data_IF_014322088727
#
_entry.id   IF_014322088727
#
_cell.length_a   1.000
_cell.length_b   1.000
_cell.length_c   1.000
_cell.angle_alpha   90.00
_cell.angle_beta   90.00
_cell.angle_gamma   90.00
#
_symmetry.space_group_name_H-M   'P 1'
#
loop_
_entity.id
_entity.type
_entity.pdbx_description
1 polymer ?
#
# COMPACT_ATOMS: atom_id res chain seq x y z
N UNK A 1 0.27 -4.26 2.58
CA UNK A 1 0.56 -5.83 3.00
C UNK A 1 1.37 -6.55 2.18
N UNK A 2 1.25 -7.88 2.60
CA UNK A 2 1.70 -9.06 2.12
C UNK A 2 1.49 -9.39 0.55
N UNK A 3 2.44 -9.36 -0.06
CA UNK A 3 1.98 -9.70 -1.97
C UNK A 3 1.35 -10.78 -2.13
N UNK A 4 1.66 -11.90 -1.14
CA UNK A 4 0.99 -13.26 -0.97
C UNK A 4 -0.50 -13.52 -0.89
N UNK A 5 -0.46 -12.80 0.15
CA UNK A 5 -2.10 -12.85 0.61
C UNK A 5 -2.92 -11.62 -0.23
N UNK A 6 -2.44 -10.66 -0.75
CA UNK A 6 -3.11 -9.79 -2.06
C UNK A 6 -3.34 -10.52 -3.09
N UNK A 7 -2.44 -11.67 -3.99
CA UNK A 7 -2.47 -12.39 -4.92
C UNK A 7 -3.66 -13.55 -4.12
N UNK A 8 -3.26 -14.42 -3.41
CA UNK A 8 -4.65 -15.58 -3.09
C UNK A 8 -6.03 -15.03 -2.85
N UNK A 9 -5.75 -13.64 -2.58
CA UNK A 9 -7.44 -13.06 -1.88
C UNK A 9 -8.04 -12.61 -3.38
N UNK A 10 -7.26 -12.77 -4.90
CA UNK A 10 -7.85 -12.26 -5.86
C UNK A 10 -8.52 -13.02 -6.69
N UNK A 11 -10.25 -12.31 -7.07
CA UNK A 11 -10.80 -13.02 -7.36
C UNK A 11 -10.76 -13.10 -9.00
N UNK A 12 -10.79 -14.37 -9.68
CA UNK A 12 -10.89 -14.61 -11.12
C UNK A 12 -12.21 -15.04 -11.87
N UNK A 13 -12.45 -14.46 -12.82
CA UNK A 13 -14.25 -15.11 -13.17
C UNK A 13 -13.75 -15.12 -14.73
N UNK A 14 -14.69 -16.20 -15.15
CA UNK A 14 -14.43 -16.08 -16.79
C UNK A 14 -16.30 -16.82 -17.06
N UNK A 15 -17.02 -16.33 -17.95
CA UNK A 15 -17.88 -17.21 -18.38
C UNK A 15 -17.61 -18.17 -18.78
N UNK A 16 -18.68 -19.64 -17.92
CA UNK A 16 -18.95 -20.67 -17.66
C UNK A 16 -18.19 -21.09 -16.19
N UNK A 17 -17.31 -20.58 -15.53
CA UNK A 17 -17.02 -20.54 -14.02
C UNK A 17 -18.63 -21.09 -13.14
N UNK A 18 -18.39 -22.51 -12.51
CA UNK A 18 -19.44 -23.04 -11.62
C UNK A 18 -19.04 -21.98 -10.52
N UNK A 19 -19.75 -21.61 -10.15
CA UNK A 19 -19.30 -20.63 -8.80
C UNK A 19 -20.76 -19.86 -8.26
N UNK A 20 -21.32 -20.14 -7.12
CA UNK A 20 -22.26 -19.72 -6.64
C UNK A 20 -22.55 -18.19 -6.22
N UNK A 21 -23.11 -17.83 -6.51
CA UNK A 21 -23.28 -16.57 -6.28
C UNK A 21 -23.38 -15.55 -4.76
N UNK A 22 -23.83 -16.72 -3.59
CA UNK A 22 -23.93 -16.07 -2.22
C UNK A 22 -22.37 -15.95 -2.17
N UNK A 23 -21.70 -17.11 -2.52
CA UNK A 23 -20.21 -17.41 -2.24
C UNK A 23 -19.33 -16.49 -2.57
N UNK A 24 -19.86 -15.78 -4.09
CA UNK A 24 -19.17 -14.66 -4.70
C UNK A 24 -19.13 -13.67 -3.61
N UNK A 25 -19.99 -13.41 -3.25
CA UNK A 25 -20.52 -12.40 -2.54
C UNK A 25 -19.64 -12.20 -1.03
N UNK A 26 -19.80 -13.64 -0.72
CA UNK A 26 -19.06 -13.32 0.82
C UNK A 26 -17.46 -13.08 0.34
N UNK A 27 -17.09 -13.75 -0.96
CA UNK A 27 -15.45 -13.78 -1.32
C UNK A 27 -15.00 -11.98 -1.16
N UNK A 28 -16.44 -11.22 -2.33
CA UNK A 28 -16.14 -10.06 -2.25
C UNK A 28 -16.18 -9.38 -0.96
N UNK A 29 -16.89 -9.36 0.36
CA UNK A 29 -16.92 -9.01 1.77
C UNK A 29 -15.58 -9.04 2.27
N UNK A 30 -15.28 -10.74 2.10
CA UNK A 30 -13.72 -11.10 2.86
C UNK A 30 -12.96 -10.42 2.01
N UNK A 31 -12.72 -9.37 0.73
CA UNK A 31 -11.94 -8.64 -0.25
C UNK A 31 -12.33 -7.23 0.03
N UNK A 32 -12.75 -6.98 1.66
CA UNK A 32 -13.19 -5.55 2.13
C UNK A 32 -14.22 -4.64 0.85
N UNK A 33 -14.91 -5.38 -0.07
CA UNK A 33 -15.89 -4.56 -0.74
C UNK A 33 -16.98 -4.65 0.23
N UNK A 34 -17.69 -3.15 0.17
CA UNK A 34 -19.04 -2.78 0.62
C UNK A 34 -20.01 -3.30 0.01
N UNK A 35 -21.29 -3.90 0.59
CA UNK A 35 -22.50 -3.74 0.00
C UNK A 35 -23.30 -2.70 0.10
N UNK A 36 -23.56 -2.24 -1.38
CA UNK A 36 -24.07 -0.64 -1.31
C UNK A 36 -25.67 -0.86 -2.84
N UNK A 37 -26.43 -1.18 -2.46
CA UNK A 37 -27.21 -1.02 -3.63
C UNK A 37 -27.81 0.69 -3.69
N UNK A 38 -27.46 1.35 -3.21
CA UNK A 38 -28.14 3.01 -3.24
C UNK A 38 -26.75 3.98 -3.84
N UNK A 39 -25.74 3.78 -2.88
CA UNK A 39 -24.43 4.44 -3.40
C UNK A 39 -23.48 3.85 -4.21
N UNK A 40 -23.57 3.23 -5.23
CA UNK A 40 -22.64 2.91 -6.31
C UNK A 40 -21.45 3.21 -6.57
N UNK A 41 -20.89 3.37 -5.79
CA UNK A 41 -18.92 3.89 -6.31
C UNK A 41 -17.73 2.85 -5.94
N UNK A 42 -16.51 3.39 -6.00
CA UNK A 42 -15.20 2.83 -5.82
C UNK A 42 -15.72 1.43 -4.71
N UNK A 43 -15.02 0.44 -4.65
CA UNK A 43 -14.88 -0.24 -3.57
C UNK A 43 -16.30 -0.92 -2.87
N UNK A 44 -17.54 -0.50 -3.73
CA UNK A 44 -18.45 -0.96 -3.51
C UNK A 44 -19.15 -2.61 -4.28
N UNK A 45 -19.86 -2.94 -4.62
CA UNK A 45 -20.50 -3.67 -4.88
C UNK A 45 -22.45 -3.48 -4.94
N UNK A 46 -23.18 -4.19 -5.73
CA UNK A 46 -24.86 -4.39 -5.57
C UNK A 46 -24.74 -5.47 -6.10
N UNK A 47 -26.15 -6.29 -5.65
CA UNK A 47 -26.69 -7.41 -6.34
C UNK A 47 -27.79 -7.17 -6.60
N UNK A 48 -28.78 -7.68 -7.75
CA UNK A 48 -30.10 -7.57 -8.15
C UNK A 48 -30.51 -8.75 -9.06
N UNK A 49 -31.04 -10.31 -8.33
CA UNK A 49 -31.44 -10.96 -8.83
C UNK A 49 -30.12 -11.82 -9.25
N UNK A 50 -30.23 -12.11 -11.00
CA UNK A 50 -28.88 -12.93 -10.96
C UNK A 50 -27.58 -11.90 -11.34
N UNK A 51 -27.88 -10.28 -11.30
CA UNK A 51 -26.81 -10.01 -11.87
C UNK A 51 -26.15 -9.16 -10.58
N UNK A 52 -24.91 -8.98 -10.42
CA UNK A 52 -23.43 -8.77 -9.39
C UNK A 52 -22.92 -7.78 -10.33
N UNK A 53 -22.98 -6.52 -9.68
CA UNK A 53 -22.47 -5.51 -10.21
C UNK A 53 -21.76 -4.90 -9.04
N UNK A 54 -19.95 -4.80 -9.75
CA UNK A 54 -18.95 -4.63 -8.78
C UNK A 54 -17.70 -3.40 -9.51
N UNK A 55 -17.69 -2.23 -8.55
CA UNK A 55 -16.98 -1.31 -8.69
C UNK A 55 -15.65 -1.61 -8.20
N UNK A 56 -14.59 -1.97 -9.02
CA UNK A 56 -13.28 -2.08 -8.64
C UNK A 56 -12.52 -1.08 -8.08
N UNK A 57 -11.51 -1.35 -7.07
CA UNK A 57 -10.95 0.08 -6.78
C UNK A 57 -10.02 0.49 -7.38
N UNK A 58 -9.00 -0.27 -8.33
CA UNK A 58 -8.21 -0.59 -8.77
C UNK A 58 -8.34 0.03 -10.41
N UNK A 59 -9.43 -0.53 -10.87
CA UNK A 59 -9.80 -0.42 -12.24
C UNK A 59 -10.58 0.71 -12.65
N UNK A 60 -10.03 1.53 -13.72
CA UNK A 60 -10.50 2.52 -14.74
C UNK A 60 -11.95 3.09 -14.30
N UNK A 61 -12.88 3.98 -15.19
CA UNK A 61 -13.91 4.43 -14.84
C UNK A 61 -14.92 3.50 -15.19
N UNK A 62 -15.34 2.20 -14.81
CA UNK A 62 -15.98 1.16 -15.26
C UNK A 62 -16.16 0.49 -14.34
N UNK A 63 -17.44 -0.08 -13.80
CA UNK A 63 -17.61 -1.38 -13.13
C UNK A 63 -18.02 -2.45 -14.28
N UNK A 64 -17.82 -3.98 -13.10
CA UNK A 64 -18.01 -4.75 -13.93
C UNK A 64 -19.45 -5.27 -13.64
N UNK A 65 -19.63 -5.99 -14.26
CA UNK A 65 -21.18 -6.45 -14.05
C UNK A 65 -21.29 -8.12 -14.70
N UNK A 66 -21.49 -8.87 -13.37
CA UNK A 66 -21.27 -10.75 -13.65
C UNK A 66 -22.98 -10.84 -13.74
N UNK A 67 -23.17 -11.36 -14.76
CA UNK A 67 -24.48 -12.03 -15.07
C UNK A 67 -24.70 -13.28 -14.68
N UNK A 68 -25.44 -14.06 -13.98
CA UNK A 68 -25.32 -15.75 -13.16
C UNK A 68 -26.83 -16.43 -14.15
N UNK A 69 -25.98 -17.62 -14.18
CA UNK A 69 -27.30 -18.54 -14.80
C UNK A 69 -27.44 -19.27 -13.44
N UNK A 70 -28.31 -19.64 -12.98
CA UNK A 70 -27.95 -20.57 -11.47
C UNK A 70 -26.55 -20.52 -10.82
N UNK A 71 -25.53 -21.32 -10.59
CA UNK A 71 -24.28 -21.21 -10.19
C UNK A 71 -23.49 -21.13 -11.00
N UNK A 72 -23.79 -20.89 -12.25
CA UNK A 72 -23.06 -19.95 -13.48
C UNK A 72 -23.04 -18.93 -13.83
N UNK A 73 -21.27 -18.85 -14.05
CA UNK A 73 -21.29 -17.28 -14.54
C UNK A 73 -21.09 -16.57 -15.84
N UNK A 74 -22.59 -16.86 -16.56
CA UNK A 74 -22.77 -16.85 -18.01
C UNK A 74 -22.78 -15.46 -18.82
N UNK A 75 -22.48 -14.25 -17.90
CA UNK A 75 -21.56 -13.11 -19.10
C UNK A 75 -20.56 -12.65 -18.20
N UNK A 76 -19.81 -11.56 -18.54
CA UNK A 76 -18.71 -10.38 -17.61
C UNK A 76 -18.96 -9.29 -18.85
N UNK A 77 -19.58 -7.60 -17.82
CA UNK A 77 -19.51 -7.07 -18.95
C UNK A 77 -18.91 -5.82 -18.11
N UNK A 78 -18.07 -5.09 -18.62
CA UNK A 78 -17.52 -3.36 -18.27
C UNK A 78 -19.21 -3.07 -18.70
N UNK A 79 -19.10 -1.60 -17.23
CA UNK A 79 -20.51 -0.74 -17.49
C UNK A 79 -20.29 0.51 -17.18
N UNK A 80 -20.87 1.46 -17.78
CA UNK A 80 -20.95 2.46 -17.06
C UNK A 80 -21.52 2.65 -15.49
N UNK A 81 -20.85 3.01 -14.43
CA UNK A 81 -21.16 3.26 -13.52
C UNK A 81 -22.53 3.78 -12.99
N UNK A 82 -22.82 4.82 -13.70
CA UNK A 82 -24.19 5.86 -13.83
C UNK A 82 -25.07 5.73 -14.14
N UNK A 83 -24.77 5.26 -15.81
CA UNK A 83 -25.92 4.87 -16.12
C UNK A 83 -26.18 3.38 -16.96
N UNK A 84 -25.61 2.31 -16.68
CA UNK A 84 -25.54 1.09 -16.68
C UNK A 84 -25.49 0.55 -17.89
N UNK A 85 -25.15 1.36 -18.41
CA UNK A 85 -25.10 0.70 -20.00
C UNK A 85 -23.43 0.22 -20.59
N UNK A 86 -23.91 -1.04 -21.13
CA UNK A 86 -22.56 -2.21 -21.01
C UNK A 86 -21.53 -0.51 -22.35
N UNK A 87 -20.58 -1.10 -21.80
CA UNK A 87 -19.60 -0.48 -22.82
C UNK A 87 -18.39 -1.50 -23.75
N UNK A 88 -18.16 -2.69 -22.88
CA UNK A 88 -17.53 -3.78 -23.90
C UNK A 88 -17.81 -5.53 -22.93
N UNK A 89 -18.11 -6.84 -23.71
CA UNK A 89 -18.36 -7.72 -23.30
C UNK A 89 -16.29 -8.35 -22.87
N UNK A 90 -16.43 -9.42 -21.34
CA UNK A 90 -14.88 -9.49 -21.07
C UNK A 90 -14.85 -11.23 -20.86
N UNK A 91 -13.94 -11.77 -21.81
CA UNK A 91 -13.86 -13.37 -21.35
C UNK A 91 -13.23 -13.75 -19.98
N UNK A 92 -12.57 -12.59 -19.38
CA UNK A 92 -12.05 -12.84 -18.35
C UNK A 92 -11.87 -11.49 -17.40
N UNK A 93 -11.97 -11.26 -16.37
CA UNK A 93 -11.37 -10.27 -15.68
C UNK A 93 -11.17 -11.18 -14.43
N UNK A 94 -10.32 -10.17 -13.35
CA UNK A 94 -9.60 -10.24 -12.40
C UNK A 94 -10.37 -8.95 -11.18
N UNK A 95 -10.85 -9.40 -10.30
CA UNK A 95 -10.96 -8.30 -9.26
C UNK A 95 -9.83 -8.45 -8.10
N UNK A 96 -9.37 -7.48 -7.61
CA UNK A 96 -8.41 -6.92 -6.78
C UNK A 96 -9.08 -7.28 -5.27
N UNK A 97 -8.47 -7.07 -4.06
CA UNK A 97 -8.90 -6.71 -3.03
C UNK A 97 -8.88 -4.99 -2.82
N UNK A 98 -9.64 -4.93 -1.98
CA UNK A 98 -10.40 -2.98 -1.67
C UNK A 98 -9.01 -2.45 -0.56
N UNK A 99 -8.59 -3.46 -0.27
CA UNK A 99 -7.57 -2.80 0.77
C UNK A 99 -5.97 -3.75 0.53
N UNK A 100 -4.89 -2.97 0.58
CA UNK A 100 -3.60 -3.79 0.87
C UNK A 100 -3.54 -4.45 2.21
N UNK A 101 -3.92 -4.31 3.15
CA UNK A 101 -4.11 -5.09 4.17
C UNK A 101 -5.20 -6.34 4.18
N UNK A 102 -5.08 -6.85 3.15
CA UNK A 102 -6.49 -8.04 3.16
C UNK A 102 -6.01 -9.28 4.03
N UNK A 103 -5.51 -9.82 4.35
CA UNK A 103 -5.43 -11.32 5.13
C UNK A 103 -6.56 -12.32 5.32
N UNK A 104 -6.13 -13.51 5.67
CA UNK A 104 -7.32 -14.57 6.00
C UNK A 104 -7.62 -14.58 7.47
N UNK A 105 -8.86 -14.89 7.55
CA UNK A 105 -9.74 -15.12 8.98
C UNK A 105 -8.90 -15.68 9.93
N UNK A 106 -8.23 -16.58 9.76
CA UNK A 106 -6.98 -17.32 10.43
C UNK A 106 -6.07 -16.85 10.91
N UNK A 107 -5.11 -16.17 9.62
CA UNK A 107 -4.32 -14.83 9.63
C UNK A 107 -4.26 -13.64 10.96
N UNK A 108 -5.42 -13.25 10.63
CA UNK A 108 -6.44 -12.08 11.70
C UNK A 108 -6.29 -12.43 13.03
N UNK A 109 -7.07 -13.44 13.03
CA UNK A 109 -7.55 -14.60 14.44
C UNK A 109 -6.03 -14.78 15.36
N UNK A 110 -4.64 -14.91 15.01
CA UNK A 110 -3.72 -15.30 15.14
C UNK A 110 -3.23 -13.89 15.50
N UNK A 111 -3.44 -12.95 14.41
CA UNK A 111 -2.42 -11.21 14.56
C UNK A 111 -3.31 -10.79 16.10
N UNK A 112 -4.71 -11.15 16.02
CA UNK A 112 -5.74 -10.22 17.43
C UNK A 112 -4.88 -10.99 18.46
N UNK A 113 -4.67 -12.37 18.47
CA UNK A 113 -4.03 -12.79 20.05
C UNK A 113 -2.67 -11.99 19.92
N UNK A 114 -1.73 -11.75 18.80
CA UNK A 114 -0.31 -11.49 19.12
C UNK A 114 -0.45 -9.89 19.72
N UNK A 115 -1.20 -9.22 18.86
CA UNK A 115 -1.48 -7.80 19.50
C UNK A 115 -2.06 -7.65 20.79
N UNK A 116 -2.78 -8.42 21.57
CA UNK A 116 -3.40 -8.65 23.00
C UNK A 116 -2.88 -9.01 23.81
N UNK A 117 -1.62 -10.11 23.56
CA UNK A 117 -0.39 -10.20 24.45
C UNK A 117 0.60 -8.68 24.30
N UNK A 118 0.73 -8.04 23.34
CA UNK A 118 1.60 -6.70 23.11
C UNK A 118 1.00 -5.79 23.88
N UNK A 119 -0.12 -6.08 23.70
CA UNK A 119 -1.08 -4.82 25.31
C UNK A 119 -0.61 -4.66 26.28
N UNK A 120 -1.24 -6.20 26.96
CA UNK A 120 -0.83 -6.32 27.97
C UNK A 120 0.45 -6.21 28.57
N UNK A 121 1.74 -6.57 27.88
CA UNK A 121 2.87 -6.31 28.07
C UNK A 121 2.75 -5.32 28.50
N UNK A 122 2.49 -4.46 26.95
CA UNK A 122 3.21 -2.79 27.34
C UNK A 122 2.12 -2.17 28.15
N UNK A 123 0.64 -2.38 28.62
CA UNK A 123 0.03 -1.76 29.65
C UNK A 123 0.74 -1.94 31.22
N UNK A 124 1.27 -3.58 31.55
CA UNK A 124 2.22 -3.78 32.49
C UNK A 124 3.43 -2.75 32.94
N UNK A 125 4.07 -2.47 31.90
CA UNK A 125 5.39 -1.61 31.51
C UNK A 125 5.08 -0.11 31.98
N UNK A 126 4.19 0.66 31.26
CA UNK A 126 3.33 1.89 31.53
C UNK A 126 3.30 2.02 33.07
N UNK A 127 1.95 1.08 33.54
CA UNK A 127 2.21 0.53 35.10
C UNK A 127 3.34 0.86 35.53
N UNK A 128 4.10 0.12 35.88
CA UNK A 128 5.39 -0.06 36.54
C UNK A 128 6.19 1.17 36.42
N UNK A 129 6.08 2.08 35.42
CA UNK A 129 6.57 3.69 35.35
C UNK A 129 5.53 4.50 35.80
N UNK A 130 4.65 4.23 36.51
CA UNK A 130 3.42 5.48 37.08
C UNK A 130 3.10 5.75 35.84
N UNK A 131 2.89 5.37 34.63
CA UNK A 131 2.83 6.00 33.44
C UNK A 131 1.05 5.99 33.65
N UNK A 132 0.23 5.59 34.42
CA UNK A 132 -1.12 5.14 34.43
C UNK A 132 -2.40 5.71 33.22
N UNK A 133 -1.84 7.16 33.02
CA UNK A 133 -2.90 7.26 31.80
C UNK A 133 -2.33 7.03 30.70
N UNK A 134 -0.98 6.78 29.98
CA UNK A 134 -0.60 6.05 29.11
C UNK A 134 -1.38 4.57 29.45
N UNK A 135 -0.80 4.36 30.03
CA UNK A 135 -1.60 2.61 30.12
C UNK A 135 -3.01 2.44 30.05
N UNK A 136 -3.89 3.41 30.37
CA UNK A 136 -5.52 3.23 29.72
C UNK A 136 -5.41 3.40 28.88
N UNK A 137 -4.92 4.37 27.87
CA UNK A 137 -4.56 5.31 26.85
C UNK A 137 -4.67 3.90 25.73
N UNK A 138 -3.20 3.29 25.88
CA UNK A 138 -3.26 2.44 24.52
C UNK A 138 -4.11 0.98 25.11
N UNK A 139 -4.47 0.74 26.62
CA UNK A 139 -5.63 -0.73 26.52
C UNK A 139 -6.37 -0.42 25.81
N UNK A 140 -7.39 0.86 26.52
CA UNK A 140 -8.73 1.21 25.56
C UNK A 140 -8.89 1.43 23.98
N UNK A 141 -7.50 1.80 23.55
CA UNK A 141 -7.64 2.03 21.87
C UNK A 141 -7.48 1.07 21.07
N UNK A 142 -6.80 0.08 21.80
CA UNK A 142 -6.15 -1.63 21.24
C UNK A 142 -7.31 -2.48 21.58
N UNK A 143 -7.98 -2.17 22.60
CA UNK A 143 -9.40 -3.10 22.87
C UNK A 143 -10.55 -3.01 21.55
N UNK A 144 -10.67 -1.47 21.51
CA UNK A 144 -11.41 -0.71 20.34
C UNK A 144 -11.36 -1.43 19.10
N UNK A 145 -9.37 -1.02 18.54
CA UNK A 145 -9.40 -1.42 17.48
C UNK A 145 -9.38 -3.04 17.19
N UNK A 146 -9.02 -4.27 18.33
CA UNK A 146 -9.40 -5.12 18.09
C UNK A 146 -10.67 -5.82 18.06
N UNK A 147 -11.94 -5.31 19.19
CA UNK A 147 -13.25 -4.94 18.85
C UNK A 147 -13.62 -5.02 17.08
N UNK A 148 -13.30 -3.58 16.73
CA UNK A 148 -13.52 -3.48 15.02
C UNK A 148 -12.97 -4.25 14.39
N UNK A 149 -11.34 -5.03 13.89
CA UNK A 149 -11.09 -6.61 13.59
C UNK A 149 -11.34 -7.42 13.40
N UNK A 150 -12.12 -7.48 14.86
CA UNK A 150 -13.11 -8.85 15.12
C UNK A 150 -14.65 -8.86 14.50
N UNK A 151 -14.72 -8.25 14.51
CA UNK A 151 -16.26 -7.76 13.70
C UNK A 151 -16.07 -7.47 12.14
N UNK A 152 -15.43 -6.79 11.38
CA UNK A 152 -15.37 -5.70 10.06
C UNK A 152 -14.65 -6.86 9.63
N UNK A 153 -13.08 -7.45 10.14
CA UNK A 153 -12.01 -7.08 9.57
C UNK A 153 -10.88 -6.60 9.30
N UNK A 154 -11.03 -5.21 9.98
CA UNK A 154 -10.54 -3.64 9.53
C UNK A 154 -10.73 -2.72 10.62
N UNK A 155 -10.10 -1.96 11.38
CA UNK A 155 -10.26 -0.75 11.52
C UNK A 155 -9.46 0.30 11.46
N UNK A 156 -9.36 1.70 11.96
CA UNK A 156 -8.86 2.73 11.63
C UNK A 156 -7.69 2.53 11.81
N UNK A 157 -6.41 2.89 11.28
CA UNK A 157 -5.04 2.93 11.48
C UNK A 157 -4.92 1.60 11.50
N UNK A 158 -5.16 0.24 10.63
CA UNK A 158 -4.69 -1.34 10.83
C UNK A 158 -3.36 -1.17 10.52
N UNK A 159 -2.99 -0.22 9.30
CA UNK A 159 -1.50 -0.37 9.24
C UNK A 159 -0.37 -0.29 10.66
N UNK A 160 -0.87 0.30 11.63
CA UNK A 160 -0.20 0.26 12.77
C UNK A 160 0.00 -1.45 13.53
N UNK A 161 -0.98 -2.07 13.10
CA UNK A 161 -0.46 -3.82 13.56
C UNK A 161 -0.36 -4.48 12.10
N UNK A 162 -0.02 -3.95 11.27
CA UNK A 162 0.58 -4.89 9.86
C UNK A 162 1.52 -6.15 9.50
N UNK A 163 2.58 -5.79 11.01
CA UNK A 163 3.54 -6.91 11.27
C UNK A 163 3.12 -7.87 12.07
N UNK A 164 2.14 -7.49 12.76
CA UNK A 164 1.06 -8.66 13.69
C UNK A 164 0.40 -9.47 12.29
N UNK A 165 -0.46 -8.81 11.86
CA UNK A 165 -1.31 -9.19 10.61
C UNK A 165 -0.62 -10.03 9.30
N UNK A 166 0.90 -9.89 9.26
CA UNK A 166 1.88 -10.65 8.09
C UNK A 166 2.45 -11.81 8.70
N UNK A 167 2.68 -11.59 10.49
CA UNK A 167 3.01 -12.81 10.92
C UNK A 167 4.60 -12.99 11.20
N UNK A 168 5.16 -11.71 10.99
CA UNK A 168 6.67 -10.74 10.60
C UNK A 168 7.25 -11.51 12.41
N UNK A 169 8.25 -11.51 11.79
CA UNK A 169 9.38 -11.11 13.26
C UNK A 169 9.55 -9.67 13.40
N UNK A 170 9.70 -9.11 15.25
CA UNK A 170 9.94 -7.81 15.05
C UNK A 170 10.98 -6.76 14.81
N UNK A 171 10.96 -5.98 14.22
CA UNK A 171 11.97 -5.41 13.65
C UNK A 171 12.62 -5.71 12.04
N UNK A 172 11.58 -6.65 11.57
CA UNK A 172 12.00 -7.05 10.09
C UNK A 172 11.22 -5.74 8.83
N UNK A 173 11.62 -5.74 7.68
CA UNK A 173 11.84 -4.99 7.00
C UNK A 173 10.42 -5.25 6.08
N UNK A 174 9.51 -3.97 6.51
CA UNK A 174 8.20 -4.03 5.85
C UNK A 174 8.08 -4.91 4.04
N UNK A 175 6.89 -5.07 3.95
CA UNK A 175 6.40 -5.31 2.57
C UNK A 175 6.19 -3.87 1.81
N UNK A 176 6.84 -3.86 0.57
CA UNK A 176 6.32 -2.36 -0.50
C UNK A 176 6.12 -2.59 -1.81
N UNK A 177 6.08 -1.43 -2.48
CA UNK A 177 6.08 -1.89 -3.86
C UNK A 177 7.07 -3.02 -4.31
N UNK A 178 8.63 -3.44 -3.94
CA UNK A 178 9.32 -3.97 -4.54
C UNK A 178 9.19 -4.81 -4.16
N UNK A 179 8.44 -5.33 -3.54
CA UNK A 179 8.24 -6.62 -2.72
C UNK A 179 6.71 -7.21 -4.12
N UNK A 180 6.26 -6.44 -5.01
CA UNK A 180 5.51 -6.62 -5.99
C UNK A 180 5.91 -6.97 -7.16
N UNK A 181 7.00 -6.31 -7.47
CA UNK A 181 7.44 -6.87 -8.83
C UNK A 181 8.39 -8.27 -9.02
N UNK A 182 8.36 -8.67 -9.96
CA UNK A 182 9.51 -9.73 -10.30
C UNK A 182 10.33 -9.71 -10.01
N UNK A 183 11.52 -10.44 -9.36
CA UNK A 183 12.87 -9.96 -8.96
C UNK A 183 13.86 -9.52 -10.37
N UNK A 184 13.49 -9.56 -11.09
CA UNK A 184 14.47 -9.19 -12.41
C UNK A 184 13.68 -7.79 -13.03
N UNK A 185 13.31 -7.08 -12.23
CA UNK A 185 12.69 -5.25 -12.36
C UNK A 185 13.86 -4.48 -12.28
N UNK A 186 13.32 -3.58 -13.47
CA UNK A 186 14.46 -2.30 -13.69
C UNK A 186 14.22 -0.91 -13.05
N UNK A 187 14.72 -0.65 -12.02
CA UNK A 187 14.64 0.91 -11.36
C UNK A 187 15.21 1.88 -11.94
N UNK A 188 13.94 3.22 -12.49
CA UNK A 188 14.53 4.34 -13.05
C UNK A 188 14.64 5.05 -11.69
N UNK A 189 15.41 6.34 -10.94
CA UNK A 189 15.51 6.92 -10.35
C UNK A 189 15.62 8.32 -10.52
N UNK A 190 14.93 8.97 -11.44
CA UNK A 190 14.64 10.03 -11.58
C UNK A 190 14.92 11.67 -10.67
N UNK A 191 15.39 12.57 -10.70
CA UNK A 191 16.64 13.20 -10.36
C UNK A 191 17.39 12.57 -9.01
N UNK A 192 18.02 11.75 -9.43
CA UNK A 192 18.91 10.91 -8.32
C UNK A 192 19.65 11.76 -7.49
N UNK A 193 20.30 12.75 -7.30
CA UNK A 193 21.43 13.37 -6.55
C UNK A 193 20.01 13.92 -5.80
N UNK A 194 18.72 13.94 -5.49
CA UNK A 194 17.45 14.39 -4.58
C UNK A 194 16.83 13.21 -4.19
N UNK A 195 17.04 12.51 -5.04
CA UNK A 195 15.27 11.06 -4.39
C UNK A 195 16.72 10.23 -3.65
N UNK A 196 17.88 9.98 -3.91
CA UNK A 196 19.07 9.21 -2.73
C UNK A 196 18.94 9.65 -1.44
N UNK A 197 19.15 11.05 -1.41
CA UNK A 197 18.92 11.72 0.02
C UNK A 197 17.29 11.72 0.57
N UNK A 198 16.69 11.91 -0.06
CA UNK A 198 15.14 11.79 0.43
C UNK A 198 14.94 10.41 0.59
N UNK A 199 15.08 9.46 0.08
CA UNK A 199 14.85 8.05 -0.01
C UNK A 199 15.72 7.40 1.55
N UNK A 200 16.76 8.09 1.98
CA UNK A 200 17.27 7.80 3.37
C UNK A 200 16.84 7.97 4.36
N UNK A 201 16.62 9.66 3.95
CA UNK A 201 15.92 10.05 5.28
C UNK A 201 14.58 9.71 5.56
N UNK A 202 13.34 8.70 5.24
CA UNK A 202 12.16 8.88 5.33
C UNK A 202 11.82 7.93 6.56
N UNK A 203 13.32 6.99 6.67
CA UNK A 203 13.05 6.05 7.47
C UNK A 203 13.18 7.10 9.07
N UNK A 204 14.20 7.88 8.98
CA UNK A 204 14.65 8.43 10.41
C UNK A 204 13.42 9.46 10.86
N UNK A 205 13.03 10.21 9.61
CA UNK A 205 11.72 11.05 10.45
C UNK A 205 10.26 10.28 10.49
N UNK A 206 10.06 9.03 10.09
CA UNK A 206 8.80 8.25 10.41
C UNK A 206 9.16 7.81 11.85
N UNK A 207 10.46 7.55 12.68
CA UNK A 207 10.69 6.98 13.64
C UNK A 207 10.79 7.86 14.32
N UNK A 208 11.25 8.98 14.23
CA UNK A 208 10.80 10.33 15.18
C UNK A 208 9.46 10.43 15.63
N UNK A 209 8.72 10.42 14.56
CA UNK A 209 7.40 10.57 14.66
C UNK A 209 6.61 9.48 16.01
N UNK A 210 6.98 8.58 15.35
CA UNK A 210 6.11 7.42 16.00
C UNK A 210 6.83 6.95 17.73
N UNK A 211 7.90 7.83 17.91
CA UNK A 211 8.66 7.68 18.80
C UNK A 211 7.73 8.26 19.67
N UNK A 212 7.02 9.48 19.54
CA UNK A 212 6.18 9.90 20.29
C UNK A 212 4.81 9.21 21.25
N UNK A 213 4.23 8.97 19.81
CA UNK A 213 2.78 8.34 20.08
C UNK A 213 3.21 7.11 20.73
N UNK A 214 4.58 5.97 20.63
CA UNK A 214 5.01 5.00 21.53
C UNK A 214 5.09 5.65 23.16
N UNK A 215 5.67 6.57 23.34
CA UNK A 215 6.15 7.15 24.89
C UNK A 215 4.72 7.32 25.42
N UNK A 216 3.79 8.29 24.74
CA UNK A 216 2.94 8.95 25.16
C UNK A 216 1.29 8.06 24.90
N UNK A 217 1.41 6.09 24.79
CA UNK A 217 0.79 5.35 24.83
C UNK A 217 -0.86 5.49 23.86
N UNK A 218 -0.09 6.28 22.85
CA UNK A 218 -1.31 6.34 21.41
C UNK A 218 -1.01 4.97 20.58
N UNK A 219 0.08 3.99 20.37
CA UNK A 219 0.62 3.03 19.58
C UNK A 219 1.40 2.17 20.14
N UNK A 220 0.95 0.92 20.21
CA UNK A 220 1.98 0.08 20.58
C UNK A 220 3.33 -0.14 20.05
N UNK A 221 4.71 -0.60 20.38
CA UNK A 221 5.70 -0.71 20.04
C UNK A 221 5.86 -1.49 18.76
N UNK A 222 4.92 -2.50 18.45
CA UNK A 222 4.62 -2.79 16.76
C UNK A 222 4.29 -1.83 15.82
N UNK A 223 3.99 -0.81 15.91
CA UNK A 223 3.93 0.36 15.05
C UNK A 223 5.06 0.76 14.63
N UNK A 224 6.32 0.93 15.19
CA UNK A 224 7.31 1.15 14.81
C UNK A 224 8.01 -0.11 13.72
N UNK A 225 7.32 -1.19 13.76
CA UNK A 225 7.60 -2.21 12.25
C UNK A 225 6.91 -1.82 10.61
N UNK A 226 5.55 -0.81 11.10
CA UNK A 226 4.98 -0.22 9.91
C UNK A 226 5.81 0.81 9.24
N UNK A 227 6.80 0.82 9.14
CA UNK A 227 7.86 2.03 8.69
C UNK A 227 8.16 1.98 6.60
N UNK A 228 8.57 3.42 6.61
CA UNK A 228 9.43 3.07 5.63
C UNK A 228 10.74 1.96 5.91
N UNK A 229 11.57 1.33 3.89
CA UNK A 229 12.67 0.76 4.75
C UNK A 229 13.80 1.73 5.05
N UNK A 230 14.51 0.96 5.76
CA UNK A 230 15.90 1.58 5.63
C UNK A 230 16.45 1.53 4.82
N UNK A 231 17.55 2.38 4.30
CA UNK A 231 18.70 2.74 3.04
C UNK A 231 19.21 1.34 2.66
N UNK A 232 19.62 0.48 3.70
CA UNK A 232 20.01 -0.85 3.33
C UNK A 232 19.24 -1.73 2.61
N UNK A 233 17.82 -1.22 3.31
CA UNK A 233 17.02 -2.42 3.16
C UNK A 233 16.46 -2.39 1.93
N UNK A 234 16.56 -0.98 1.16
CA UNK A 234 16.20 -0.40 -0.20
C UNK A 234 17.71 -1.05 -1.14
N UNK A 235 18.60 -0.68 -0.68
CA UNK A 235 19.35 -1.27 -1.58
C UNK A 235 19.38 -2.47 -1.75
N UNK A 236 19.49 -3.47 -0.96
CA UNK A 236 19.07 -4.87 -1.10
C UNK A 236 18.11 -5.27 -2.11
N UNK A 237 17.01 -4.68 -2.25
CA UNK A 237 15.62 -4.70 -3.08
C UNK A 237 16.08 -4.21 -4.81
N UNK A 238 16.79 -3.71 -4.95
CA UNK A 238 17.55 -3.16 -5.85
C UNK A 238 17.99 -4.21 -6.97
N UNK A 239 17.28 -4.75 -8.06
CA UNK A 239 17.77 -5.54 -8.96
C UNK A 239 18.86 -4.93 -10.37
N UNK A 240 18.61 -4.03 -11.16
CA UNK A 240 19.08 -3.01 -11.77
C UNK A 240 18.85 -1.56 -11.81
N UNK A 241 19.26 -0.83 -11.40
CA UNK A 241 18.93 0.86 -11.32
C UNK A 241 19.68 1.78 -12.41
N UNK A 242 19.08 2.67 -13.14
CA UNK A 242 19.49 3.69 -13.64
C UNK A 242 19.58 5.21 -13.00
N UNK A 243 20.02 5.56 -12.80
CA UNK A 243 20.52 7.01 -11.80
C UNK A 243 20.15 7.88 -13.42
N UNK A 244 19.55 9.00 -13.25
CA UNK A 244 19.00 9.95 -14.43
C UNK A 244 18.98 11.32 -13.57
N UNK A 245 19.91 11.91 -13.49
CA UNK A 245 19.91 13.66 -13.26
C UNK A 245 21.42 14.10 -14.27
N UNK A 246 21.40 15.49 -14.34
CA UNK A 246 22.13 16.34 -14.87
C UNK A 246 23.16 16.67 -13.90
N UNK A 247 23.52 16.45 -12.19
CA UNK A 247 24.10 16.51 -11.71
C UNK A 247 23.98 15.66 -10.31
N UNK A 248 25.09 14.28 -10.76
CA UNK A 248 24.96 12.70 -10.43
C UNK A 248 25.47 13.40 -9.04
N UNK A 249 24.99 12.79 -7.54
CA UNK A 249 25.58 13.14 -6.58
C UNK A 249 26.28 11.55 -5.77
N UNK A 250 27.63 12.13 -4.56
CA UNK A 250 28.68 11.06 -4.56
C UNK A 250 28.05 9.43 -4.96
N UNK A 251 26.84 9.28 -3.81
CA UNK A 251 26.25 7.97 -4.42
C UNK A 251 25.77 7.32 -5.75
N UNK A 252 25.45 7.98 -6.29
CA UNK A 252 25.33 7.25 -7.96
C UNK A 252 26.61 7.63 -8.94
N UNK A 253 28.00 8.12 -8.57
CA UNK A 253 29.28 8.24 -8.90
C UNK A 253 29.91 7.04 -8.69
N UNK A 254 29.56 6.51 -7.30
CA UNK A 254 30.20 5.11 -6.46
C UNK A 254 29.64 3.57 -6.77
N UNK A 255 28.63 3.63 -7.38
CA UNK A 255 28.20 2.62 -7.79
C UNK A 255 27.60 2.84 -9.22
N UNK A 256 28.01 3.82 -10.23
CA UNK A 256 27.56 3.44 -11.61
C UNK A 256 29.51 3.50 -12.00
N UNK A 257 30.71 3.05 -11.26
CA UNK A 257 31.63 3.51 -11.85
C UNK A 257 31.87 3.89 -12.93
N UNK A 258 32.39 3.15 -13.92
CA UNK A 258 32.51 3.44 -15.77
C UNK A 258 31.14 3.44 -16.26
N UNK A 259 29.99 3.07 -15.63
CA UNK A 259 28.87 2.85 -16.72
C UNK A 259 27.98 3.94 -16.65
N UNK A 260 28.85 5.72 -16.69
CA UNK A 260 28.11 6.50 -17.33
C UNK A 260 27.50 7.21 -18.48
N UNK A 261 26.41 7.50 -18.77
CA UNK A 261 26.02 7.90 -19.69
C UNK A 261 25.63 9.33 -20.09
N UNK A 262 26.41 9.78 -20.79
CA UNK A 262 26.01 11.41 -21.23
C UNK A 262 25.01 11.67 -22.21
N UNK A 263 24.33 12.00 -21.95
CA UNK A 263 23.65 12.71 -22.72
C UNK A 263 22.92 14.59 -22.59
N UNK A 264 23.80 15.05 -23.48
CA UNK A 264 24.39 17.12 -23.67
C UNK A 264 23.19 17.26 -24.53
N UNK A 265 23.29 16.44 -25.63
CA UNK A 265 22.80 16.94 -27.13
C UNK A 265 20.73 17.17 -27.14
N UNK A 266 20.47 18.23 -26.85
CA UNK A 266 19.26 18.19 -27.00
C UNK A 266 18.57 18.32 -28.19
N UNK A 267 17.70 17.85 -28.51
CA UNK A 267 16.75 17.62 -29.90
C UNK A 267 16.21 18.54 -30.51
N UNK A 268 15.90 19.82 -29.80
CA UNK A 268 15.66 21.03 -30.25
C UNK A 268 17.04 21.90 -30.64
N UNK A 269 18.39 21.50 -30.59
CA UNK A 269 19.42 22.43 -30.37
C UNK A 269 19.49 23.29 -29.59
N UNK A 270 19.32 23.45 -28.51
CA UNK A 270 18.98 24.94 -27.61
C UNK A 270 20.37 24.41 -26.93
N UNK A 271 21.22 25.29 -26.61
CA UNK A 271 22.82 25.22 -26.42
C UNK A 271 22.64 25.37 -24.69
N UNK A 272 23.60 24.98 -23.97
CA UNK A 272 23.63 25.40 -22.49
C UNK A 272 24.22 27.63 -22.47
N UNK A 273 23.72 28.43 -21.59
CA UNK A 273 23.50 29.44 -22.01
C UNK A 273 24.99 30.09 -21.76
N UNK A 274 25.49 30.78 -22.16
CA UNK A 274 26.60 32.02 -21.51
C UNK A 274 26.74 32.58 -19.97
N UNK A 275 27.42 32.27 -19.60
CA UNK A 275 27.96 32.72 -18.69
C UNK A 275 28.78 33.92 -18.11
N UNK A 276 28.33 34.62 -17.31
CA UNK A 276 29.21 36.79 -16.83
C UNK A 276 29.19 36.44 -15.82
N UNK A 277 30.15 36.69 -15.17
CA UNK A 277 30.78 37.00 -13.39
C UNK A 277 31.41 38.66 -13.30
N UNK A 278 29.88 39.06 -12.82
CA UNK A 278 29.79 40.66 -12.58
C UNK A 278 30.32 40.49 -10.91
N UNK A 279 31.49 41.34 -10.60
CA UNK A 279 31.58 42.27 -9.20
C UNK A 279 30.14 42.58 -8.13
N UNK A 280 29.95 42.23 -7.35
CA UNK A 280 28.81 42.65 -6.36
C UNK A 280 28.86 44.12 -6.44
N UNK A 281 29.47 45.16 -6.55
CA UNK A 281 29.80 46.65 -6.66
C UNK A 281 29.07 46.78 -7.74
N UNK A 282 27.66 47.52 -7.56
CA UNK A 282 26.84 48.32 -8.42
C UNK A 282 25.87 47.32 -9.26
N UNK A 283 25.34 46.00 -8.95
CA UNK A 283 24.28 44.78 -9.25
C UNK A 283 22.85 45.68 -9.33
N UNK A 284 22.73 46.92 -8.85
CA UNK A 284 21.44 47.19 -8.58
C UNK A 284 21.11 47.91 -9.61
N UNK A 285 21.98 48.77 -10.88
CA UNK A 285 21.56 49.56 -11.35
C UNK A 285 21.92 48.98 -13.07
N UNK A 286 21.71 48.11 -13.38
CA UNK A 286 21.59 47.25 -14.85
C UNK A 286 20.10 46.70 -15.06
#
# INVERSE_FOLDING_TARGET
GDPIDYEHMTVSLRPGMKIERDAMLKKLINMQYSRNELDFKRGTFRAKGDIVEIFPSDYGESAIRVEFWGDEVEKISEINPLTGKTVASRNHIMIFPNSHYVTTSDKMEHAITTIEEEMKQQVEYFKSQGKLIEAQRIEERTNFDIEMMKETGFCQGIENYSRHISGREPGSAPYTLFDYFPKDFLLLIDESHAIIPQVRAMYNGDRARKESLVKYGFRLPSAFDNRPLKFEEFEQRINQVVFVSATPAEYEKEHSKDNIVEQIIRPTGLLDPEIEVKPIENQIDD
#
